data_IF_154251180351
#
_entry.id   IF_154251180351
#
_cell.length_a   1.000
_cell.length_b   1.000
_cell.length_c   1.000
_cell.angle_alpha   90.00
_cell.angle_beta   90.00
_cell.angle_gamma   90.00
#
_symmetry.space_group_name_H-M   'P 1'
#
loop_
_entity.id
_entity.type
_entity.pdbx_description
1 polymer ?
#
# COMPACT_ATOMS: atom_id res chain seq x y z
N UNK A 1 -20.06 -5.70 25.65
CA UNK A 1 -18.98 -5.73 25.09
C UNK A 1 -18.95 -6.37 23.54
N UNK A 2 -19.49 -7.26 23.32
CA UNK A 2 -19.26 -7.66 21.70
C UNK A 2 -20.47 -6.80 21.22
N UNK A 3 -21.23 -6.11 21.50
CA UNK A 3 -22.25 -5.71 20.76
C UNK A 3 -21.86 -4.49 19.71
N UNK A 4 -20.83 -3.80 20.58
CA UNK A 4 -19.81 -2.47 20.36
C UNK A 4 -18.91 -2.71 19.50
N UNK A 5 -18.11 -3.97 19.94
CA UNK A 5 -17.19 -4.37 18.53
C UNK A 5 -17.85 -4.46 17.35
N UNK A 6 -19.23 -5.27 17.33
CA UNK A 6 -20.02 -5.64 16.12
C UNK A 6 -20.50 -4.23 15.26
N UNK A 7 -20.76 -3.07 16.16
CA UNK A 7 -21.10 -1.82 15.67
C UNK A 7 -19.82 -1.03 14.93
N UNK A 8 -19.01 -1.25 15.56
CA UNK A 8 -17.53 -0.53 14.98
C UNK A 8 -17.01 -0.85 13.31
N UNK A 9 -17.16 -2.58 14.18
CA UNK A 9 -17.01 -3.64 12.96
C UNK A 9 -17.59 -4.15 12.05
N UNK A 10 -19.05 -3.37 11.68
CA UNK A 10 -19.94 -4.38 11.27
C UNK A 10 -19.74 -5.04 10.29
N UNK A 11 -18.85 -4.85 9.03
CA UNK A 11 -18.63 -5.36 7.89
C UNK A 11 -17.80 -5.81 7.45
N UNK A 12 -17.08 -6.80 8.38
CA UNK A 12 -15.60 -7.47 8.48
C UNK A 12 -15.98 -8.71 8.90
N UNK A 13 -15.46 -9.71 7.94
CA UNK A 13 -15.94 -11.43 8.38
C UNK A 13 -14.64 -11.80 9.40
N UNK A 14 -15.34 -11.89 10.41
CA UNK A 14 -14.79 -12.13 12.05
C UNK A 14 -15.03 -13.58 12.20
N UNK A 15 -13.69 -14.02 12.71
CA UNK A 15 -13.80 -15.42 13.38
C UNK A 15 -14.58 -15.20 14.83
N UNK A 16 -15.50 -16.06 14.66
CA UNK A 16 -15.87 -16.40 16.17
C UNK A 16 -15.96 -17.64 17.06
N UNK A 17 -15.63 -17.54 18.30
CA UNK A 17 -15.26 -19.03 18.46
C UNK A 17 -16.07 -18.78 20.18
N UNK A 18 -15.93 -19.86 20.93
CA UNK A 18 -16.99 -19.32 22.24
C UNK A 18 -16.45 -18.49 23.53
N UNK A 19 -15.27 -18.53 22.94
CA UNK A 19 -14.68 -17.23 23.86
C UNK A 19 -14.57 -16.16 23.42
N UNK A 20 -14.27 -15.85 21.90
CA UNK A 20 -13.80 -14.70 21.77
C UNK A 20 -14.57 -14.28 20.08
N UNK A 21 -14.40 -12.87 19.85
CA UNK A 21 -15.13 -12.72 18.46
C UNK A 21 -13.81 -11.92 17.88
N UNK A 22 -13.18 -12.37 17.30
CA UNK A 22 -11.71 -11.77 16.84
C UNK A 22 -11.83 -10.99 14.93
N UNK A 23 -11.18 -9.54 14.98
CA UNK A 23 -11.14 -9.42 13.84
C UNK A 23 -10.59 -9.65 12.91
N UNK A 24 -10.16 -10.92 12.24
CA UNK A 24 -9.53 -11.79 11.56
C UNK A 24 -10.37 -12.55 10.75
N UNK A 25 -9.59 -12.97 9.60
CA UNK A 25 -10.16 -13.01 8.40
C UNK A 25 -9.58 -13.91 7.51
N UNK A 26 -9.49 -15.36 7.57
CA UNK A 26 -9.09 -16.18 6.71
C UNK A 26 -9.32 -15.61 5.07
N UNK A 27 -8.66 -14.64 4.32
CA UNK A 27 -8.11 -14.62 2.96
C UNK A 27 -8.26 -15.97 1.97
N UNK A 28 -7.28 -16.61 2.48
CA UNK A 28 -7.01 -18.01 1.94
C UNK A 28 -6.95 -18.90 3.25
N UNK A 29 -7.14 -20.66 3.17
CA UNK A 29 -6.44 -21.23 4.14
C UNK A 29 -4.88 -20.80 4.60
N UNK A 30 -4.25 -20.36 4.32
CA UNK A 30 -3.00 -20.22 4.48
C UNK A 30 -2.41 -18.82 4.84
N UNK A 31 -2.99 -17.90 4.46
CA UNK A 31 -3.24 -16.25 4.17
C UNK A 31 -4.33 -15.56 5.47
N UNK A 32 -4.08 -15.26 6.25
CA UNK A 32 -5.10 -14.19 7.22
C UNK A 32 -4.36 -12.76 7.19
N UNK A 33 -5.63 -12.11 7.25
CA UNK A 33 -5.51 -10.43 7.07
C UNK A 33 -6.35 -10.25 9.08
N UNK A 34 -5.96 -9.23 9.88
CA UNK A 34 -6.60 -9.10 10.69
C UNK A 34 -6.59 -7.20 11.35
N UNK A 35 -7.33 -6.90 12.00
CA UNK A 35 -6.97 -5.44 12.68
C UNK A 35 -5.85 -5.70 13.36
N UNK A 36 -5.12 -4.54 14.15
CA UNK A 36 -4.67 -3.94 14.94
C UNK A 36 -4.13 -5.02 16.55
N UNK A 37 -2.91 -5.57 17.07
CA UNK A 37 -3.40 -6.09 18.07
C UNK A 37 -2.91 -5.41 19.50
N UNK A 38 -3.50 -4.51 20.08
CA UNK A 38 -3.99 -3.84 21.23
C UNK A 38 -3.79 -4.26 22.05
N UNK A 39 -3.02 -4.18 23.46
CA UNK A 39 -3.34 -3.79 24.70
C UNK A 39 -3.60 -3.12 25.50
N UNK A 40 -3.90 -1.82 24.83
CA UNK A 40 -4.85 -0.93 25.35
C UNK A 40 -6.20 -1.56 25.32
N UNK A 41 -6.85 -1.58 27.03
CA UNK A 41 -8.41 -1.76 26.76
C UNK A 41 -9.28 -0.81 25.70
N UNK A 42 -9.04 0.80 25.95
CA UNK A 42 -9.96 1.25 24.88
C UNK A 42 -9.84 0.71 23.66
N UNK A 43 -8.75 0.76 23.37
CA UNK A 43 -8.54 0.49 21.71
C UNK A 43 -8.93 -1.27 21.43
N UNK A 44 -8.71 -2.05 22.10
CA UNK A 44 -9.38 -3.45 22.07
C UNK A 44 -10.66 -3.46 21.81
N UNK A 45 -11.21 -2.07 22.22
CA UNK A 45 -12.82 -2.27 21.88
C UNK A 45 -13.09 -2.21 19.75
N UNK A 46 -12.16 -1.28 19.19
CA UNK A 46 -12.42 -1.16 18.16
C UNK A 46 -10.96 -2.19 17.14
N UNK A 47 -10.13 -2.75 17.99
CA UNK A 47 -8.75 -3.68 17.31
C UNK A 47 -9.11 -4.92 18.22
N UNK A 48 -8.15 -5.81 17.53
CA UNK A 48 -7.88 -6.69 18.60
C UNK A 48 -7.65 -7.12 19.98
N UNK A 49 -7.62 -7.33 21.06
CA UNK A 49 -6.89 -7.51 22.04
C UNK A 49 -6.16 -8.49 21.96
N UNK A 50 -4.78 -8.16 22.13
CA UNK A 50 -3.63 -8.52 21.84
C UNK A 50 -3.18 -10.03 22.62
N UNK A 51 -3.96 -10.29 24.17
CA UNK A 51 -3.72 -11.38 24.60
C UNK A 51 -4.56 -12.42 23.98
N UNK A 52 -6.06 -12.02 23.64
CA UNK A 52 -6.75 -12.76 23.07
C UNK A 52 -6.70 -13.18 21.65
N UNK A 53 -6.01 -12.51 20.64
CA UNK A 53 -5.54 -12.79 19.11
C UNK A 53 -4.00 -13.98 19.54
N UNK A 54 -3.51 -13.45 20.45
CA UNK A 54 -1.98 -14.54 20.64
C UNK A 54 -2.40 -15.47 21.27
N UNK A 55 -3.35 -15.74 22.19
CA UNK A 55 -3.81 -17.34 22.76
C UNK A 55 -4.90 -17.79 21.36
N UNK A 56 -5.29 -16.89 20.83
CA UNK A 56 -6.12 -17.99 19.43
C UNK A 56 -4.70 -18.23 18.47
N UNK A 57 -4.04 -18.05 18.01
CA UNK A 57 -2.52 -18.00 17.00
C UNK A 57 -1.97 -19.36 17.57
N UNK A 58 -1.76 -18.96 19.48
CA UNK A 58 -0.63 -19.77 19.50
C UNK A 58 -1.42 -21.30 19.67
N UNK A 59 -2.90 -21.24 20.16
CA UNK A 59 -3.64 -22.22 20.58
C UNK A 59 -3.67 -23.56 19.08
N UNK A 60 -3.88 -22.62 17.65
CA UNK A 60 -4.06 -23.10 16.42
C UNK A 60 -3.08 -23.81 15.94
N UNK A 61 -2.13 -22.83 15.95
CA UNK A 61 -0.76 -23.14 15.43
C UNK A 61 0.61 -23.30 16.20
N UNK A 62 1.26 -24.44 15.96
CA UNK A 62 2.95 -24.11 16.77
C UNK A 62 3.44 -23.21 16.82
N UNK A 63 4.52 -23.23 17.63
CA UNK A 63 5.38 -21.56 17.93
C UNK A 63 5.75 -21.06 16.64
N UNK A 64 6.15 -21.84 15.35
CA UNK A 64 6.87 -21.70 14.35
C UNK A 64 6.29 -21.86 13.07
N UNK A 65 4.82 -22.27 13.54
CA UNK A 65 3.63 -22.92 11.90
C UNK A 65 3.16 -21.06 11.20
N UNK A 66 3.54 -20.22 12.07
CA UNK A 66 2.77 -19.11 11.83
C UNK A 66 3.54 -17.35 11.45
N UNK A 67 3.87 -16.48 10.88
CA UNK A 67 4.08 -15.41 10.84
C UNK A 67 3.41 -14.05 10.41
N UNK A 68 3.93 -13.24 11.14
CA UNK A 68 3.03 -11.92 11.45
C UNK A 68 3.67 -11.04 10.89
N UNK A 69 3.03 -10.34 9.56
CA UNK A 69 3.36 -8.94 8.93
C UNK A 69 2.96 -7.91 9.90
N UNK A 70 3.55 -6.81 10.52
CA UNK A 70 3.20 -6.12 11.15
C UNK A 70 3.01 -4.81 9.82
N UNK A 71 2.12 -3.89 9.66
CA UNK A 71 2.15 -2.94 8.26
C UNK A 71 1.71 -1.30 8.77
N UNK A 72 2.08 -1.56 10.28
CA UNK A 72 0.81 -0.52 10.81
C UNK A 72 2.47 0.34 11.17
N UNK A 73 3.55 0.44 11.31
CA UNK A 73 5.03 1.69 11.53
C UNK A 73 4.50 1.24 13.28
N UNK A 74 4.07 0.77 13.86
CA UNK A 74 3.08 1.11 15.27
C UNK A 74 4.34 -0.53 16.13
N UNK A 75 4.58 -0.25 16.97
CA UNK A 75 5.32 -1.81 17.56
C UNK A 75 4.43 -2.27 18.88
N UNK A 76 4.59 -3.58 19.26
CA UNK A 76 3.82 -4.32 20.34
C UNK A 76 4.62 -5.21 21.25
N UNK A 77 4.05 -5.76 22.12
CA UNK A 77 4.91 -6.83 22.35
C UNK A 77 5.01 -8.13 21.36
N UNK A 78 6.36 -8.70 20.74
CA UNK A 78 6.22 -9.21 19.83
C UNK A 78 6.77 -10.85 20.90
N UNK A 79 6.91 -10.63 22.00
CA UNK A 79 6.96 -12.01 22.82
C UNK A 79 5.19 -12.68 22.80
N UNK A 80 4.70 -12.64 22.63
CA UNK A 80 3.18 -12.96 22.64
C UNK A 80 2.85 -13.46 21.29
N UNK A 81 3.52 -13.52 20.53
CA UNK A 81 3.67 -14.00 19.10
C UNK A 81 4.91 -14.83 18.88
N UNK A 82 5.65 -15.61 20.13
CA UNK A 82 6.62 -16.41 20.03
C UNK A 82 8.10 -15.41 19.31
N UNK A 83 7.52 -14.08 19.31
CA UNK A 83 8.65 -13.45 18.22
C UNK A 83 8.53 -13.07 16.69
N UNK A 84 7.65 -13.88 16.47
CA UNK A 84 7.24 -14.04 14.43
C UNK A 84 6.71 -12.92 14.38
N UNK A 85 7.11 -12.08 14.37
CA UNK A 85 6.38 -10.91 13.62
C UNK A 85 7.82 -9.84 13.48
N UNK A 86 7.61 -9.43 12.00
CA UNK A 86 7.88 -8.16 11.14
C UNK A 86 7.60 -7.04 11.39
N UNK A 87 8.22 -5.85 11.83
CA UNK A 87 7.46 -4.67 11.49
C UNK A 87 7.82 -3.95 10.46
N UNK A 88 7.06 -3.69 9.99
CA UNK A 88 6.96 -2.51 8.27
C UNK A 88 6.67 -0.84 9.01
N UNK A 89 7.56 0.26 9.17
CA UNK A 89 7.44 1.35 9.54
C UNK A 89 6.23 2.11 8.15
N UNK A 90 5.37 1.78 7.54
CA UNK A 90 4.79 2.26 6.67
C UNK A 90 3.38 3.03 6.94
N UNK A 91 3.45 4.48 6.37
CA UNK A 91 2.28 5.21 7.02
C UNK A 91 0.96 5.02 6.98
N UNK A 92 0.02 5.76 7.59
CA UNK A 92 -1.47 4.98 7.55
C UNK A 92 -1.74 5.76 6.41
N UNK A 93 -2.74 5.31 5.92
CA UNK A 93 -3.65 5.45 4.22
C UNK A 93 -2.39 5.82 3.63
N UNK A 94 -1.45 5.63 3.24
CA UNK A 94 -0.47 5.78 1.92
C UNK A 94 -0.36 4.41 1.50
N UNK A 95 0.01 4.41 0.16
CA UNK A 95 0.55 3.25 -0.57
C UNK A 95 1.82 2.71 0.32
N UNK A 96 1.79 1.74 0.35
CA UNK A 96 3.65 0.64 0.55
C UNK A 96 4.16 1.05 -0.22
N UNK A 97 5.48 1.33 -0.14
CA UNK A 97 6.81 1.83 -0.87
C UNK A 97 6.97 0.31 -2.31
N UNK A 98 6.62 0.19 -3.20
CA UNK A 98 6.61 -0.77 -4.75
C UNK A 98 7.48 -1.60 -4.17
N UNK A 99 8.73 -1.21 -3.87
CA UNK A 99 10.12 -2.47 -3.36
C UNK A 99 9.38 -3.20 -2.06
N UNK A 100 9.05 -2.40 -1.34
CA UNK A 100 9.13 -3.29 -0.11
C UNK A 100 7.71 -4.47 -0.10
N UNK A 101 6.96 -3.82 -0.84
CA UNK A 101 5.65 -4.80 -1.25
C UNK A 101 5.67 -6.14 -1.99
N UNK A 102 7.28 -6.13 -2.64
CA UNK A 102 7.93 -6.82 -3.21
C UNK A 102 8.35 -8.16 -2.09
N UNK A 103 9.53 -7.18 -1.30
CA UNK A 103 10.21 -7.94 -0.15
C UNK A 103 9.15 -8.66 0.75
N UNK A 104 8.18 -8.45 0.69
CA UNK A 104 7.17 -8.59 1.86
C UNK A 104 6.43 -10.10 0.87
N UNK A 105 6.09 -9.95 -0.10
CA UNK A 105 5.67 -11.22 -0.48
C UNK A 105 6.92 -12.60 -1.06
N UNK A 106 8.17 -12.05 -1.32
CA UNK A 106 9.47 -13.10 -0.82
C UNK A 106 9.32 -13.65 0.04
N UNK A 107 9.86 -13.10 1.65
CA UNK A 107 8.98 -13.29 2.98
C UNK A 107 8.37 -13.90 2.99
N UNK A 108 7.12 -14.01 2.82
CA UNK A 108 5.78 -14.39 2.93
C UNK A 108 5.46 -16.23 1.85
N UNK A 109 6.21 -16.01 0.74
CA UNK A 109 6.23 -16.85 -0.16
C UNK A 109 7.22 -18.18 0.41
N UNK A 110 8.73 -17.78 1.03
CA UNK A 110 9.21 -18.37 1.29
C UNK A 110 8.76 -18.92 2.54
N UNK A 111 8.19 -18.60 3.45
CA UNK A 111 7.81 -18.73 4.87
C UNK A 111 6.64 -19.88 4.64
N UNK A 112 5.80 -19.68 3.87
CA UNK A 112 4.75 -20.76 3.30
C UNK A 112 5.35 -22.43 2.65
N UNK A 113 6.11 -21.76 1.63
CA UNK A 113 7.00 -23.04 1.00
C UNK A 113 7.57 -24.36 2.18
N UNK A 114 8.11 -23.51 3.17
CA UNK A 114 9.07 -24.44 4.17
C UNK A 114 8.31 -25.15 4.48
N UNK A 115 7.16 -25.24 4.48
CA UNK A 115 5.36 -25.85 5.55
C UNK A 115 4.64 -25.84 4.91
N UNK A 116 3.86 -27.01 5.07
CA UNK A 116 2.56 -26.61 4.24
C UNK A 116 1.74 -26.35 5.19
N UNK A 117 1.91 -26.49 6.50
CA UNK A 117 1.28 -25.94 7.89
C UNK A 117 1.72 -24.61 8.10
N UNK A 118 2.44 -23.81 7.42
CA UNK A 118 2.85 -22.81 7.82
C UNK A 118 1.94 -21.45 7.27
N UNK A 119 1.15 -20.45 8.09
CA UNK A 119 0.61 -19.79 8.00
C UNK A 119 1.25 -18.30 8.00
N UNK A 120 0.76 -17.12 7.21
CA UNK A 120 1.39 -15.97 7.31
C UNK A 120 -0.50 -15.13 7.55
N UNK A 121 0.40 -13.95 8.33
CA UNK A 121 -0.88 -13.14 9.08
C UNK A 121 -0.29 -11.67 8.36
N UNK A 122 -1.47 -10.84 7.93
CA UNK A 122 -1.01 -9.65 7.61
C UNK A 122 -1.96 -8.65 8.35
N UNK A 123 -1.32 -7.56 8.82
CA UNK A 123 -2.33 -6.36 9.96
C UNK A 123 -1.55 -5.06 9.37
N UNK A 124 -2.79 -3.93 9.67
CA UNK A 124 -2.08 -2.54 9.95
C UNK A 124 -3.01 -1.83 10.94
N UNK A 125 -3.49 -1.04 10.72
CA UNK A 125 -4.79 -0.62 12.26
C UNK A 125 -5.77 -1.37 11.62
N UNK A 126 -6.65 -0.70 10.87
CA UNK A 126 -7.79 -1.69 10.50
C UNK A 126 -7.56 -3.20 9.92
N UNK A 127 -6.63 -3.71 9.16
CA UNK A 127 -6.50 -4.88 8.53
C UNK A 127 -7.34 -4.34 7.23
N UNK A 128 -6.87 -3.30 6.52
CA UNK A 128 -8.14 -2.84 5.23
C UNK A 128 -6.67 -2.26 4.05
N UNK A 129 -6.45 -1.23 4.01
CA UNK A 129 -5.81 -0.70 3.43
C UNK A 129 -4.40 -1.38 3.16
N UNK A 130 -3.34 -1.14 3.68
CA UNK A 130 -2.06 -1.52 3.93
C UNK A 130 -2.11 -3.18 3.74
N UNK A 131 -3.21 -3.82 4.52
CA UNK A 131 -2.87 -5.41 4.33
C UNK A 131 -3.90 -5.59 3.06
N UNK A 132 -4.50 -5.13 2.56
CA UNK A 132 -5.37 -5.31 1.49
C UNK A 132 -4.20 -5.87 0.13
N UNK A 133 -4.07 -4.24 -0.10
CA UNK A 133 -2.68 -4.04 -1.18
C UNK A 133 -1.79 -5.07 -0.96
N UNK A 134 -0.97 -5.65 0.30
CA UNK A 134 -0.32 -6.56 0.42
C UNK A 134 -0.85 -7.90 -0.27
N UNK A 135 -2.02 -8.49 0.10
CA UNK A 135 -2.41 -9.61 -0.12
C UNK A 135 -2.46 -9.30 -1.31
N UNK A 136 -3.50 -8.31 -1.88
CA UNK A 136 -3.79 -8.35 -3.38
C UNK A 136 -2.03 -8.58 -4.24
N UNK A 137 -1.47 -7.94 -3.74
CA UNK A 137 -0.15 -8.13 -4.34
C UNK A 137 0.87 -9.85 -4.04
N UNK A 138 0.53 -10.14 -3.35
CA UNK A 138 0.44 -11.49 -2.88
C UNK A 138 -0.09 -12.76 -3.59
N UNK A 139 -1.37 -12.13 -3.95
CA UNK A 139 -2.62 -13.24 -4.60
C UNK A 139 -1.67 -12.87 -6.32
N UNK A 140 -1.34 -11.69 -6.74
CA UNK A 140 -0.93 -11.70 -7.84
C UNK A 140 0.60 -12.45 -8.00
N UNK A 141 1.33 -12.11 -7.23
CA UNK A 141 2.75 -12.57 -7.05
C UNK A 141 2.85 -14.33 -7.42
N UNK A 142 1.79 -15.06 -6.38
CA UNK A 142 2.00 -15.76 -6.59
C UNK A 142 0.87 -16.34 -7.73
N UNK A 143 0.56 -15.92 -8.67
CA UNK A 143 -0.15 -16.34 -9.88
C UNK A 143 -1.32 -16.60 -9.30
N UNK A 144 -2.22 -16.47 -8.34
CA UNK A 144 -3.75 -16.99 -7.96
C UNK A 144 -4.84 -16.39 -8.73
N UNK A 145 -3.95 -15.52 -9.24
CA UNK A 145 -4.89 -14.57 -10.80
C UNK A 145 -3.92 -13.80 -10.77
N UNK A 146 -4.24 -13.27 -12.42
CA UNK A 146 -3.38 -12.13 -13.36
C UNK A 146 -3.89 -11.14 -13.56
N UNK A 147 -5.78 -10.57 -13.01
CA UNK A 147 -5.74 -9.46 -13.05
C UNK A 147 -6.36 -8.76 -11.65
N UNK A 148 -5.57 -7.70 -11.98
CA UNK A 148 -5.56 -7.30 -10.60
C UNK A 148 -7.22 -6.48 -10.09
N UNK A 149 -7.64 -6.41 -10.81
CA UNK A 149 -9.97 -6.41 -9.84
C UNK A 149 -9.97 -7.67 -9.77
N UNK A 150 -9.66 -8.96 -10.39
CA UNK A 150 -10.29 -10.20 -8.94
C UNK A 150 -9.38 -10.25 -8.13
N UNK A 151 -8.15 -9.87 -7.86
CA UNK A 151 -7.73 -9.68 -6.57
C UNK A 151 -7.70 -9.09 -5.50
N UNK A 152 -8.24 -7.67 -5.72
CA UNK A 152 -8.36 -6.68 -5.21
C UNK A 152 -10.25 -6.98 -4.52
N UNK A 153 -11.43 -7.77 -5.38
CA UNK A 153 -12.66 -8.36 -5.12
C UNK A 153 -12.56 -9.07 -4.36
N UNK A 154 -11.63 -9.97 -4.83
CA UNK A 154 -11.21 -11.68 -3.63
C UNK A 154 -11.19 -11.11 -2.43
N UNK A 155 -9.86 -10.21 -2.34
CA UNK A 155 -9.13 -9.65 -0.61
C UNK A 155 -10.80 -8.93 -0.21
N UNK A 156 -11.67 -8.21 -1.12
CA UNK A 156 -12.68 -7.73 -0.53
C UNK A 156 -13.78 -8.32 -0.01
N UNK A 157 -13.66 -9.28 -0.47
CA UNK A 157 -15.79 -10.43 -0.53
C UNK A 157 -14.59 -11.49 1.18
N UNK A 158 -13.34 -11.41 1.01
CA UNK A 158 -12.61 -12.60 2.00
C UNK A 158 -13.20 -11.84 3.27
N UNK A 159 -12.46 -10.41 3.36
CA UNK A 159 -12.45 -9.44 4.45
C UNK A 159 -13.42 -9.16 4.48
N UNK A 160 -14.25 -8.69 4.21
CA UNK A 160 -15.38 -7.54 3.91
C UNK A 160 -17.42 -8.35 4.15
N UNK A 161 -17.48 -9.65 2.72
CA UNK A 161 -18.31 -10.28 2.39
C UNK A 161 -18.22 -9.28 1.49
N UNK A 162 -18.30 -8.60 0.88
CA UNK A 162 -18.86 -8.00 -0.40
C UNK A 162 -17.62 -7.11 -1.24
N UNK A 163 -17.78 -6.98 -2.82
CA UNK A 163 -16.61 -6.10 -3.30
C UNK A 163 -16.81 -4.96 -3.38
N UNK A 164 -16.00 -3.86 -3.31
CA UNK A 164 -15.97 -2.31 -3.53
C UNK A 164 -15.53 -2.42 -1.65
N UNK A 165 -15.59 -2.91 -0.95
CA UNK A 165 -15.59 -2.75 0.42
C UNK A 165 -13.88 -2.98 1.30
N UNK A 166 -13.37 -3.58 0.27
CA UNK A 166 -11.63 -3.67 0.81
C UNK A 166 -10.52 -2.51 0.49
N UNK A 167 -9.70 -2.71 -0.55
CA UNK A 167 -8.69 -1.54 -0.40
C UNK A 167 -9.61 -0.19 -1.45
N UNK A 168 -9.60 0.90 -0.78
CA UNK A 168 -10.52 1.72 -1.17
C UNK A 168 -9.56 3.40 -1.68
N UNK A 169 -8.53 2.97 -1.42
CA UNK A 169 -7.34 4.25 -1.48
C UNK A 169 -6.81 4.06 -2.67
N UNK A 170 -6.96 5.24 -3.68
CA UNK A 170 -6.74 5.19 -5.05
C UNK A 170 -5.02 5.22 -5.24
N UNK A 171 -4.29 5.71 -4.33
CA UNK A 171 -3.05 4.99 -4.38
C UNK A 171 -2.67 4.40 -4.17
N UNK A 172 -3.16 3.44 -3.04
CA UNK A 172 -3.04 1.83 -2.89
C UNK A 172 -3.47 0.80 -3.89
N UNK A 173 -4.67 1.48 -4.51
CA UNK A 173 -5.12 0.47 -5.76
C UNK A 173 -4.08 1.04 -6.70
N UNK A 174 -3.71 1.91 -7.74
CA UNK A 174 -2.46 2.44 -8.29
C UNK A 174 -1.33 1.35 -8.20
N UNK A 175 -0.64 1.29 -7.13
CA UNK A 175 0.34 0.37 -6.37
C UNK A 175 0.01 -1.12 -6.45
N UNK A 176 -1.15 -1.58 -6.70
CA UNK A 176 -1.65 -2.81 -6.87
C UNK A 176 -1.48 -3.25 -8.43
N UNK A 177 -2.12 -2.00 -8.86
CA UNK A 177 -1.51 -2.06 -10.71
C UNK A 177 -0.23 -1.88 -10.70
N UNK A 178 0.69 -0.82 -9.98
CA UNK A 178 1.95 -1.26 -10.44
C UNK A 178 3.10 -2.11 -9.98
N UNK A 179 2.72 -2.69 -8.99
CA UNK A 179 3.01 -4.38 -8.86
C UNK A 179 2.82 -4.95 -9.82
N UNK A 180 1.38 -5.29 -10.16
CA UNK A 180 0.92 -6.03 -11.16
C UNK A 180 2.47 -5.97 -13.10
N UNK A 181 2.31 -5.05 -12.92
CA UNK A 181 3.14 -4.46 -14.16
C UNK A 181 4.56 -4.90 -13.77
N UNK A 182 5.27 -4.66 -12.67
CA UNK A 182 6.38 -5.06 -12.74
C UNK A 182 6.79 -6.26 -12.50
N UNK A 183 5.93 -6.92 -12.00
CA UNK A 183 5.72 -8.39 -12.20
C UNK A 183 6.23 -8.77 -13.49
N UNK A 184 5.59 -8.43 -14.79
CA UNK A 184 5.63 -8.41 -16.26
C UNK A 184 6.73 -7.99 -16.85
N UNK A 185 7.27 -6.28 -16.63
CA UNK A 185 7.66 -5.64 -17.19
C UNK A 185 8.98 -5.10 -16.70
N UNK A 186 10.12 -4.83 -17.04
CA UNK A 186 11.24 -4.53 -16.16
C UNK A 186 11.09 -3.01 -16.17
N UNK A 187 11.66 -2.70 -14.93
CA UNK A 187 11.37 -1.12 -14.39
C UNK A 187 12.53 -0.67 -15.08
N UNK A 188 12.62 1.50 -15.06
CA UNK A 188 14.07 1.61 -15.25
C UNK A 188 13.93 2.64 -14.69
N UNK A 189 15.37 2.96 -13.73
CA UNK A 189 15.20 4.01 -13.10
C UNK A 189 14.72 5.67 -13.60
N UNK A 190 14.04 6.41 -13.48
CA UNK A 190 13.33 7.20 -13.81
C UNK A 190 13.14 8.62 -13.11
N UNK A 191 14.19 9.62 -12.83
CA UNK A 191 14.37 10.11 -12.08
C UNK A 191 13.78 11.80 -12.58
N UNK A 192 12.86 12.40 -12.29
CA UNK A 192 12.41 13.84 -12.59
C UNK A 192 12.39 15.10 -11.68
N UNK A 193 12.08 15.88 -12.53
CA UNK A 193 12.06 17.31 -11.87
C UNK A 193 10.65 17.94 -12.52
N UNK A 194 9.68 17.96 -10.88
CA UNK A 194 9.10 18.82 -10.81
C UNK A 194 9.01 20.34 -10.90
N UNK A 195 8.06 20.62 -11.89
CA UNK A 195 8.63 21.89 -12.49
C UNK A 195 7.37 23.29 -11.79
N UNK A 196 6.16 22.37 -11.25
CA UNK A 196 4.88 23.26 -11.22
C UNK A 196 3.54 22.42 -10.56
N UNK A 197 3.64 22.23 -9.29
CA UNK A 197 2.08 21.63 -9.19
C UNK A 197 1.01 23.11 -9.14
N UNK A 198 -0.03 22.36 -9.76
CA UNK A 198 -1.52 23.39 -9.71
C UNK A 198 -2.36 22.55 -9.27
N UNK A 199 -3.03 23.12 -8.04
CA UNK A 199 -4.75 22.87 -7.65
C UNK A 199 -5.78 23.62 -8.34
N UNK A 200 -6.65 23.16 -9.21
CA UNK A 200 -7.33 23.44 -9.40
C UNK A 200 -9.00 22.99 -9.13
N UNK A 201 -10.38 24.17 -9.22
CA UNK A 201 -11.56 23.24 -8.92
C UNK A 201 -11.70 23.73 -7.22
N UNK A 202 -10.74 24.01 -6.51
CA UNK A 202 -11.07 24.31 -5.27
C UNK A 202 -10.15 25.41 -4.67
N UNK A 203 -10.98 26.02 -3.92
CA UNK A 203 -9.96 27.30 -3.01
C UNK A 203 -9.47 26.84 -1.64
N UNK A 204 -8.18 26.94 -1.72
CA UNK A 204 -7.46 26.13 -0.47
C UNK A 204 -6.89 27.66 0.30
N UNK A 205 -6.97 27.55 1.89
CA UNK A 205 -7.31 28.66 2.32
C UNK A 205 -5.60 28.81 2.72
N UNK A 206 -4.37 29.46 2.60
CA UNK A 206 -3.61 28.87 2.79
C UNK A 206 -2.99 27.86 2.49
N UNK A 207 -3.09 27.70 1.34
CA UNK A 207 -2.73 26.03 0.49
C UNK A 207 -1.36 25.43 0.79
N UNK A 208 -1.09 24.69 1.40
CA UNK A 208 0.58 24.27 1.28
C UNK A 208 0.94 22.95 0.86
N UNK A 209 1.87 22.53 -0.12
CA UNK A 209 1.96 21.63 -0.65
C UNK A 209 3.55 20.72 -0.30
N UNK A 210 3.57 19.59 0.40
CA UNK A 210 4.85 18.94 0.43
C UNK A 210 5.21 17.83 -0.23
N UNK A 211 6.12 17.54 -0.70
CA UNK A 211 6.61 16.64 -1.69
C UNK A 211 7.61 14.78 -0.55
N UNK A 212 7.38 14.32 -1.01
CA UNK A 212 8.30 13.35 0.01
C UNK A 212 8.45 12.52 -1.09
N UNK A 213 9.97 11.81 -1.36
CA UNK A 213 10.52 11.20 -2.13
C UNK A 213 11.49 9.88 -2.03
N UNK A 214 11.74 8.96 -2.58
CA UNK A 214 12.72 7.45 -2.58
C UNK A 214 12.08 7.36 -1.08
N UNK A 215 12.91 5.71 -0.72
CA UNK A 215 12.71 4.92 0.18
C UNK A 215 12.64 5.48 1.30
N UNK A 216 11.09 5.68 2.26
CA UNK A 216 11.20 5.95 3.51
C UNK A 216 11.64 7.05 4.76
N UNK A 217 12.56 7.35 3.66
CA UNK A 217 13.55 7.90 4.45
C UNK A 217 14.31 9.77 4.00
N UNK A 218 13.30 9.83 2.78
CA UNK A 218 13.42 11.14 1.98
C UNK A 218 13.17 12.72 2.70
N UNK A 219 13.65 13.72 2.81
CA UNK A 219 13.59 14.99 3.19
C UNK A 219 12.38 15.35 2.74
N UNK A 220 11.72 15.28 3.23
CA UNK A 220 10.32 16.27 3.30
C UNK A 220 10.50 17.82 2.22
N UNK A 221 10.30 17.79 1.26
CA UNK A 221 10.30 19.13 0.82
C UNK A 221 9.01 19.78 0.65
N UNK A 222 8.95 20.85 1.39
CA UNK A 222 7.85 21.82 1.40
C UNK A 222 7.84 22.67 -0.02
N UNK A 223 7.23 22.29 -0.99
CA UNK A 223 6.70 23.62 -2.15
C UNK A 223 5.48 24.28 -1.75
N UNK A 224 6.44 25.64 -1.91
CA UNK A 224 5.51 26.85 -1.86
C UNK A 224 5.55 27.22 -3.37
N UNK A 225 4.39 27.22 -3.84
CA UNK A 225 3.50 27.54 -5.13
C UNK A 225 4.21 28.41 -6.00
N UNK A 226 5.02 29.32 -5.18
CA UNK A 226 5.64 31.03 -6.03
C UNK A 226 7.16 30.75 -5.86
N UNK A 227 7.75 29.63 -5.49
CA UNK A 227 9.18 29.47 -5.84
C UNK A 227 9.60 28.80 -7.15
N UNK A 228 10.05 29.59 -8.31
CA UNK A 228 10.55 28.67 -9.60
C UNK A 228 11.71 27.73 -9.25
N UNK A 229 11.46 26.99 -7.77
CA UNK A 229 12.57 25.70 -7.71
C UNK A 229 12.07 24.65 -8.47
N UNK A 230 12.51 24.05 -8.98
CA UNK A 230 12.35 22.42 -9.69
C UNK A 230 12.95 21.61 -8.83
N UNK A 231 11.85 20.62 -8.14
CA UNK A 231 12.49 19.64 -7.30
C UNK A 231 12.63 18.52 -7.85
N UNK A 232 14.02 17.89 -7.63
CA UNK A 232 14.17 16.30 -8.19
C UNK A 232 13.59 15.15 -7.19
N UNK A 233 13.19 14.47 -7.69
CA UNK A 233 11.98 13.45 -7.52
C UNK A 233 12.56 11.98 -8.11
N UNK A 234 12.62 10.69 -7.28
CA UNK A 234 12.41 9.27 -8.19
C UNK A 234 12.00 8.44 -7.04
N UNK A 235 11.39 7.29 -7.91
CA UNK A 235 11.12 6.22 -6.95
C UNK A 235 9.47 6.33 -6.82
N UNK A 236 9.19 5.87 -5.11
CA UNK A 236 8.06 6.79 -4.77
C UNK A 236 8.35 8.06 -4.91
N UNK A 237 6.95 8.46 -4.83
CA UNK A 237 6.69 9.67 -4.51
C UNK A 237 5.59 10.28 -4.27
N UNK A 238 5.18 10.82 -2.55
CA UNK A 238 3.72 11.38 -1.75
C UNK A 238 3.93 12.55 -1.88
N UNK A 239 2.62 12.91 -2.41
CA UNK A 239 2.34 14.74 -2.40
C UNK A 239 1.23 14.95 -2.08
N UNK A 240 1.47 15.72 -0.59
CA UNK A 240 0.58 15.95 0.36
C UNK A 240 -0.02 17.60 0.19
N UNK A 241 -1.37 17.58 0.47
CA UNK A 241 -1.94 18.68 0.26
C UNK A 241 -2.98 18.92 1.42
N UNK A 242 -2.76 20.56 2.25
CA UNK A 242 -2.88 20.75 3.24
C UNK A 242 -3.48 21.91 3.07
N UNK A 243 -4.19 22.47 3.86
CA UNK A 243 -4.91 23.74 4.21
C UNK A 243 -5.08 23.76 5.65
N UNK A 244 -5.33 25.75 5.88
CA UNK A 244 -5.46 26.36 7.10
C UNK A 244 -7.11 26.19 7.47
N UNK A 245 -7.15 25.43 8.76
CA UNK A 245 -8.45 25.00 9.38
C UNK A 245 -8.80 26.23 10.03
N UNK A 246 -10.17 27.25 9.52
CA UNK A 246 -10.38 28.53 9.77
C UNK A 246 -11.61 28.27 11.35
N UNK A 247 -11.36 28.56 12.27
CA UNK A 247 -12.38 28.46 13.45
C UNK A 247 -13.52 29.61 13.09
N UNK A 248 -14.96 29.11 13.83
CA UNK A 248 -16.29 30.18 14.06
C UNK A 248 -16.06 31.80 13.77
N UNK A 249 -14.82 32.26 14.29
CA UNK A 249 -14.60 33.62 14.36
C UNK A 249 -13.69 33.83 13.57
N UNK A 250 -13.40 33.66 12.81
CA UNK A 250 -12.06 33.58 11.51
C UNK A 250 -10.45 33.19 11.91
N UNK A 251 -10.52 32.84 13.25
CA UNK A 251 -9.23 32.04 14.22
C UNK A 251 -8.37 31.08 13.48
N UNK A 252 -7.08 30.86 13.26
CA UNK A 252 -6.44 29.79 12.53
C UNK A 252 -6.93 28.66 13.65
N UNK A 253 -7.51 27.34 13.21
CA UNK A 253 -7.51 26.18 14.05
C UNK A 253 -5.83 25.45 13.49
N UNK A 254 -4.52 26.15 13.09
CA UNK A 254 -3.51 25.20 13.07
C UNK A 254 -4.43 24.50 11.26
N UNK A 255 -2.80 23.64 10.58
CA UNK A 255 -2.62 23.29 9.61
C UNK A 255 -3.28 21.74 9.36
N UNK A 256 -4.22 21.59 8.85
CA UNK A 256 -4.84 20.00 8.41
C UNK A 256 -4.43 19.68 6.95
N UNK A 257 -4.11 18.27 6.99
CA UNK A 257 -3.85 17.69 5.94
C UNK A 257 -5.19 17.22 4.56
N UNK A 258 -5.34 17.34 3.74
CA UNK A 258 -6.80 17.55 2.94
C UNK A 258 -6.58 16.74 1.75
N UNK A 259 -5.30 16.31 1.47
CA UNK A 259 -5.65 14.95 0.55
C UNK A 259 -3.92 14.78 0.11
N UNK A 260 -3.34 13.90 -0.19
CA UNK A 260 -2.96 13.07 -0.89
C UNK A 260 -2.99 12.64 -1.95
N UNK A 261 -1.78 12.44 -2.90
CA UNK A 261 -1.83 11.01 -3.93
C UNK A 261 0.05 10.93 -4.03
N UNK A 262 0.12 9.37 -4.02
CA UNK A 262 1.18 8.79 -4.35
C UNK A 262 1.32 8.02 -5.80
N UNK A 263 2.89 8.25 -6.31
CA UNK A 263 2.91 7.82 -7.51
C UNK A 263 4.10 6.93 -7.75
N UNK A 264 5.05 6.31 -8.58
CA UNK A 264 6.21 5.98 -8.84
C UNK A 264 7.23 6.52 -10.11
N UNK A 265 7.85 6.88 -10.32
CA UNK A 265 8.42 7.67 -11.92
C UNK A 265 8.81 6.70 -12.55
N UNK A 266 9.23 5.99 -12.56
CA UNK A 266 9.67 4.33 -13.22
C UNK A 266 8.61 3.97 -13.84
N UNK A 267 7.23 4.11 -13.54
CA UNK A 267 5.74 4.06 -14.37
C UNK A 267 5.09 4.93 -14.32
N UNK A 268 5.32 6.30 -14.59
CA UNK A 268 4.85 7.00 -15.36
C UNK A 268 3.90 6.76 -16.61
N UNK A 269 5.01 6.19 -17.59
CA UNK A 269 4.21 5.98 -18.38
C UNK A 269 3.06 4.88 -18.81
N UNK A 270 2.86 4.19 -17.36
CA UNK A 270 1.74 3.45 -17.18
C UNK A 270 -0.10 3.88 -16.92
N UNK A 271 0.47 5.31 -16.44
CA UNK A 271 -0.46 6.33 -15.78
C UNK A 271 -1.48 6.55 -17.19
N UNK A 272 -2.61 6.55 -16.89
CA UNK A 272 -3.46 7.16 -18.01
C UNK A 272 -3.71 8.66 -17.91
N UNK A 273 -3.22 9.09 -16.61
CA UNK A 273 -2.84 10.47 -16.37
C UNK A 273 -1.73 11.30 -17.07
N UNK A 274 -0.64 10.75 -17.41
CA UNK A 274 0.26 11.14 -18.21
C UNK A 274 -0.14 11.35 -19.54
N UNK A 275 0.30 13.02 -19.18
CA UNK A 275 0.56 13.50 -20.68
C UNK A 275 1.70 13.95 -21.11
N UNK A 276 2.61 13.49 -22.18
CA UNK A 276 3.69 14.11 -22.86
C UNK A 276 3.04 15.32 -23.09
N UNK A 277 3.84 16.84 -23.60
CA UNK A 277 3.49 18.03 -23.93
C UNK A 277 4.97 18.62 -24.38
N UNK A 278 5.89 17.74 -24.87
CA UNK A 278 7.05 17.73 -25.63
C UNK A 278 8.02 16.28 -25.40
N UNK A 279 9.30 16.42 -25.69
CA UNK A 279 10.11 15.77 -25.69
C UNK A 279 10.96 15.09 -24.37
N UNK A 280 11.00 15.97 -23.27
CA UNK A 280 11.54 15.82 -21.84
C UNK A 280 10.93 16.04 -20.88
N UNK A 281 9.43 16.62 -21.19
CA UNK A 281 8.37 17.47 -20.64
C UNK A 281 6.87 16.50 -20.08
N UNK A 282 6.27 16.33 -19.19
CA UNK A 282 5.18 15.86 -19.11
C UNK A 282 4.15 16.68 -18.19
N UNK A 283 3.09 16.15 -18.49
CA UNK A 283 1.81 16.43 -16.80
C UNK A 283 1.09 15.28 -16.56
N UNK A 284 0.85 15.27 -15.21
CA UNK A 284 0.24 14.08 -14.35
C UNK A 284 -0.80 15.13 -13.72
N UNK A 285 -1.97 14.55 -14.53
CA UNK A 285 -3.55 15.35 -14.14
C UNK A 285 -4.36 14.17 -13.21
N UNK A 286 -4.55 14.75 -11.81
CA UNK A 286 -4.84 13.47 -11.08
C UNK A 286 -6.33 14.76 -10.86
N UNK A 287 -7.57 13.53 -10.79
CA UNK A 287 -9.18 14.28 -10.08
C UNK A 287 -9.46 13.65 -9.16
N UNK A 288 -10.15 14.08 -8.81
CA UNK A 288 -11.44 13.46 -7.18
C UNK A 288 -10.77 11.79 -7.20
N UNK A 289 -11.14 11.18 -7.79
CA UNK A 289 -11.19 9.71 -8.45
C UNK A 289 -9.70 8.46 -7.88
N UNK A 290 -8.78 10.11 -8.45
CA UNK A 290 -7.40 9.46 -8.13
C UNK A 290 -6.72 9.55 -6.84
N UNK A 291 -7.28 11.04 -6.29
CA UNK A 291 -6.68 11.47 -5.05
C UNK A 291 -7.38 10.42 -3.72
N UNK A 292 -6.19 10.42 -3.06
CA UNK A 292 -6.27 9.97 -1.48
C UNK A 292 -7.28 10.90 -0.93
N UNK A 293 -8.76 11.00 -0.57
CA UNK A 293 -9.38 12.22 0.09
C UNK A 293 -9.12 11.75 2.15
N UNK A 294 -9.02 12.71 2.30
CA UNK A 294 -8.86 12.59 3.95
C UNK A 294 -9.95 13.28 4.54
N UNK A 295 -10.31 14.97 3.95
CA UNK A 295 -11.65 15.42 4.17
C UNK A 295 -12.38 16.09 2.91
N UNK A 296 -11.74 15.35 1.79
CA UNK A 296 -12.42 16.38 0.72
C UNK A 296 -13.55 15.34 0.36
N UNK A 297 -13.38 13.67 0.40
CA UNK A 297 -14.46 13.09 -0.09
C UNK A 297 -16.30 13.13 0.11
N UNK A 298 -16.27 14.25 1.09
CA UNK A 298 -17.70 14.35 1.83
C UNK A 298 -18.52 15.58 1.44
N UNK A 299 -17.65 16.89 1.00
CA UNK A 299 -18.14 17.92 0.27
C UNK A 299 -18.18 18.10 -0.73
N UNK A 300 -18.94 18.24 -1.57
CA UNK A 300 -19.84 18.65 -2.94
C UNK A 300 -18.74 19.79 -3.43
N UNK A 301 -18.37 20.41 -2.71
CA UNK A 301 -17.66 21.80 -3.06
C UNK A 301 -16.07 21.24 -3.81
N UNK A 302 -15.55 20.38 -3.72
CA UNK A 302 -14.67 19.15 -3.89
C UNK A 302 -15.03 18.32 -5.66
N UNK A 303 -15.55 18.42 -5.78
CA UNK A 303 -16.24 17.93 -6.69
C UNK A 303 -15.48 17.79 -8.37
N UNK A 304 -15.24 18.89 -8.69
CA UNK A 304 -14.22 19.44 -9.54
C UNK A 304 -12.49 19.31 -9.20
N UNK A 305 -12.37 18.96 -8.24
CA UNK A 305 -10.58 19.06 -7.75
C UNK A 305 -9.92 18.53 -8.71
N UNK A 306 -9.09 19.63 -9.08
CA UNK A 306 -7.99 18.60 -10.17
C UNK A 306 -6.56 19.26 -9.96
N UNK A 307 -5.75 17.88 -9.81
CA UNK A 307 -3.87 18.27 -9.55
C UNK A 307 -3.68 17.76 -11.24
N UNK A 308 -2.66 19.23 -10.90
CA UNK A 308 -1.74 18.89 -12.53
C UNK A 308 -0.49 19.02 -11.68
N UNK A 309 0.67 18.59 -11.81
CA UNK A 309 1.72 18.03 -11.76
C UNK A 309 2.40 17.98 -13.12
N UNK A 310 2.91 19.16 -13.25
CA UNK A 310 4.30 19.77 -14.69
C UNK A 310 5.02 19.08 -14.12
N UNK A 311 6.12 18.23 -15.32
CA UNK A 311 7.31 17.72 -14.84
C UNK A 311 8.13 17.64 -16.26
N UNK A 312 9.79 17.55 -15.69
CA UNK A 312 10.79 17.46 -16.78
C UNK A 312 11.29 16.22 -16.46
N UNK A 313 12.20 15.42 -17.45
CA UNK A 313 12.90 14.09 -17.21
C UNK A 313 14.18 14.63 -16.81
N UNK A 314 14.83 14.09 -16.04
CA UNK A 314 15.85 14.28 -15.01
C UNK A 314 16.70 13.83 -16.29
N UNK A 315 17.65 14.78 -16.60
CA UNK A 315 19.10 14.32 -17.73
C UNK A 315 20.31 13.90 -17.02
N UNK A 316 20.86 13.30 -16.76
CA UNK A 316 21.77 12.99 -15.57
C UNK A 316 23.49 13.93 -16.78
N UNK A 317 23.89 14.66 -15.83
CA UNK A 317 24.86 15.56 -16.33
C UNK A 317 26.41 15.70 -15.74
N UNK A 318 27.60 14.67 -15.97
CA UNK A 318 28.02 14.49 -15.18
C UNK A 318 29.58 15.74 -15.56
N UNK A 319 29.50 16.83 -15.92
CA UNK A 319 30.00 17.87 -15.60
C UNK A 319 29.30 18.79 -14.86
N UNK A 320 27.87 18.63 -14.64
CA UNK A 320 27.22 19.60 -13.42
C UNK A 320 26.50 19.26 -12.44
N UNK A 321 26.30 17.86 -12.12
CA UNK A 321 25.71 16.97 -11.01
C UNK A 321 27.29 16.64 -9.80
N UNK A 322 26.44 16.94 -8.97
CA UNK A 322 27.76 16.57 -7.84
C UNK A 322 27.72 15.46 -7.29
N UNK A 323 29.10 15.10 -7.29
CA UNK A 323 29.36 13.50 -6.91
C UNK A 323 28.49 12.65 -6.03
N UNK A 324 27.51 13.43 -4.87
CA UNK A 324 26.87 13.15 -3.56
C UNK A 324 25.72 12.35 -4.42
N UNK A 325 25.09 13.48 -5.77
CA UNK A 325 23.89 13.36 -6.43
C UNK A 325 24.35 11.98 -7.83
N UNK A 326 25.41 11.81 -7.93
CA UNK A 326 25.66 10.72 -8.94
C UNK A 326 25.60 9.28 -7.71
N UNK A 327 26.64 9.44 -6.53
CA UNK A 327 26.60 8.51 -5.93
C UNK A 327 25.07 7.97 -5.12
N UNK A 328 24.22 8.94 -5.12
CA UNK A 328 22.99 8.87 -5.01
C UNK A 328 21.73 8.05 -6.29
N UNK A 329 22.53 8.80 -7.32
CA UNK A 329 21.86 8.13 -8.53
C UNK A 329 22.18 6.56 -9.02
N UNK A 330 23.37 6.32 -8.92
CA UNK A 330 24.18 5.22 -8.92
C UNK A 330 23.65 4.04 -8.20
N UNK A 331 23.52 4.43 -6.53
CA UNK A 331 22.26 3.42 -5.74
C UNK A 331 21.04 3.17 -6.06
N UNK A 332 20.08 4.10 -6.45
CA UNK A 332 19.05 3.75 -6.85
C UNK A 332 18.59 3.20 -8.13
N UNK A 333 19.74 3.28 -9.02
CA UNK A 333 19.79 3.21 -10.13
C UNK A 333 20.02 0.73 -9.85
N UNK A 334 20.90 1.29 -9.01
CA UNK A 334 21.37 -0.01 -8.46
C UNK A 334 19.98 -0.83 -7.82
N UNK A 335 19.38 -0.56 -6.96
CA UNK A 335 18.25 -1.27 -6.34
C UNK A 335 17.04 -1.11 -7.64
N UNK A 336 16.51 -0.35 -8.72
CA UNK A 336 15.84 -0.81 -9.76
C UNK A 336 16.44 -1.84 -10.29
N UNK A 337 17.77 -2.12 -10.43
CA UNK A 337 18.21 -3.49 -11.19
C UNK A 337 18.24 -4.40 -10.61
N UNK A 338 18.97 -5.09 -9.23
CA UNK A 338 17.84 -5.75 -8.16
C UNK A 338 16.80 -5.90 -8.03
N UNK A 339 15.76 -5.13 -8.37
CA UNK A 339 14.54 -5.90 -8.16
C UNK A 339 13.85 -6.07 -9.40
N UNK A 340 14.88 -5.66 -10.39
CA UNK A 340 14.31 -6.77 -11.93
C UNK A 340 14.90 -7.76 -11.74
N UNK A 341 16.00 -8.06 -11.14
CA UNK A 341 16.62 -9.32 -10.91
C UNK A 341 16.10 -10.35 -10.41
N UNK A 342 15.40 -9.50 -9.30
CA UNK A 342 14.72 -10.39 -8.75
C UNK A 342 13.00 -11.07 -8.99
N UNK A 343 12.91 -10.08 -9.70
CA UNK A 343 11.39 -10.34 -10.48
C UNK A 343 11.81 -11.62 -11.44
N UNK A 344 13.08 -11.04 -12.32
CA UNK A 344 13.41 -12.43 -12.64
C UNK A 344 13.52 -13.69 -12.66
N UNK A 345 14.03 -13.68 -11.65
CA UNK A 345 14.40 -15.25 -10.39
C UNK A 345 13.28 -15.73 -10.33
N UNK A 346 12.24 -14.69 -9.59
CA UNK A 346 10.83 -15.72 -9.53
C UNK A 346 9.87 -16.16 -10.74
N UNK A 347 9.99 -15.30 -11.93
CA UNK A 347 9.47 -15.70 -12.96
C UNK A 347 10.14 -16.79 -13.90
N UNK A 348 11.48 -17.26 -13.53
CA UNK A 348 11.90 -18.37 -13.83
C UNK A 348 11.62 -19.29 -13.03
N UNK A 349 11.93 -19.29 -11.88
CA UNK A 349 11.10 -20.32 -10.85
C UNK A 349 9.52 -20.51 -10.74
N UNK A 350 8.79 -19.78 -11.50
CA UNK A 350 7.71 -20.27 -11.50
C UNK A 350 7.10 -20.83 -13.01
N UNK A 351 8.14 -20.65 -14.05
CA UNK A 351 8.33 -21.81 -15.27
C UNK A 351 8.90 -23.10 -14.96
N UNK A 352 9.70 -23.44 -14.16
CA UNK A 352 10.56 -24.34 -14.01
C UNK A 352 9.21 -25.29 -13.33
N UNK A 353 8.60 -25.04 -11.86
CA UNK A 353 7.99 -26.07 -11.34
C UNK A 353 6.49 -26.08 -11.44
N UNK A 354 6.41 -26.12 -13.10
CA UNK A 354 5.07 -26.33 -13.51
C UNK A 354 3.70 -25.94 -12.33
N UNK A 355 4.27 -24.51 -12.15
CA UNK A 355 2.90 -23.20 -11.25
C UNK A 355 1.88 -24.38 -10.68
N UNK A 356 1.54 -25.32 -11.32
CA UNK A 356 0.29 -25.77 -10.60
C UNK A 356 0.28 -26.04 -9.36
N UNK A 357 0.85 -26.37 -8.55
CA UNK A 357 1.68 -26.91 -7.57
C UNK A 357 1.38 -26.26 -6.35
N UNK A 358 2.00 -24.41 -6.89
CA UNK A 358 2.25 -23.74 -5.66
C UNK A 358 1.11 -22.81 -5.27
N UNK A 359 0.49 -22.05 -6.28
CA UNK A 359 -1.16 -21.65 -5.69
C UNK A 359 -1.70 -22.68 -5.22
N UNK A 360 -1.29 -24.29 -5.25
CA UNK A 360 -1.62 -24.62 -4.22
C UNK A 360 -1.62 -25.15 -2.85
N UNK A 361 -0.18 -24.94 -2.95
CA UNK A 361 0.72 -24.81 -1.43
C UNK A 361 0.53 -23.11 -0.55
N UNK A 362 -0.08 -22.42 -1.45
CA UNK A 362 -0.43 -21.00 -0.42
C UNK A 362 -1.63 -21.13 -0.64
N UNK A 363 -2.60 -21.52 -1.19
CA UNK A 363 -4.02 -21.31 -1.39
C UNK A 363 -4.75 -22.60 -0.58
N UNK A 364 -4.30 -23.42 -0.68
CA UNK A 364 -4.78 -24.90 -0.32
C UNK A 364 -5.85 -25.06 -1.22
N UNK A 365 -5.84 -24.60 -2.46
CA UNK A 365 -7.07 -24.92 -3.77
C UNK A 365 -6.71 -24.58 -4.48
N UNK A 366 -7.56 -24.84 -5.61
CA UNK A 366 -7.10 -24.37 -6.95
C UNK A 366 -7.16 -22.83 -7.14
N UNK A 367 -6.67 -22.30 -8.17
CA UNK A 367 -7.16 -21.06 -9.54
C UNK A 367 -8.52 -20.58 -9.28
N UNK A 368 -9.32 -22.33 -10.11
CA UNK A 368 -10.61 -21.99 -9.87
C UNK A 368 -11.66 -21.45 -8.38
N UNK A 369 -11.27 -21.93 -7.17
CA UNK A 369 -12.06 -21.30 -6.03
C UNK A 369 -11.45 -19.70 -6.23
N UNK A 370 -10.39 -19.05 -6.93
CA UNK A 370 -10.70 -17.35 -6.93
C UNK A 370 -12.12 -16.94 -7.77
N UNK A 371 -12.52 -17.34 -8.86
CA UNK A 371 -13.45 -17.47 -9.72
C UNK A 371 -14.14 -17.59 -9.66
N UNK A 372 -14.24 -18.49 -8.75
CA UNK A 372 -16.00 -19.10 -8.11
C UNK A 372 -16.28 -18.26 -6.92
N UNK A 373 -15.35 -17.66 -6.08
CA UNK A 373 -15.47 -17.22 -4.76
C UNK A 373 -16.51 -15.68 -5.22
N UNK A 374 -15.55 -15.00 -6.53
CA UNK A 374 -16.00 -13.83 -7.29
C UNK A 374 -17.54 -13.87 -8.39
N UNK A 375 -17.36 -15.23 -8.43
CA UNK A 375 -18.26 -15.13 -9.40
C UNK A 375 -20.43 -15.53 -8.81
N UNK A 376 -20.20 -15.96 -7.03
CA UNK A 376 -20.99 -16.46 -6.19
C UNK A 376 -21.18 -15.01 -5.58
N UNK A 377 -20.74 -13.40 -5.98
CA UNK A 377 -21.83 -12.41 -5.48
C UNK A 377 -21.77 -11.30 -6.99
#
# INVERSE_FOLDING_TARGET
MNLIKNLVSKNKNRIETDKHSLDLSYITSRVLAMSFPSDSIVESIIHNNINEISQYLNSRYTKNNYYIYNLSGIDYDRSKFNNNVSLFQWADHEAPPLFDILTVCELSVSFLCQRDINIVVFHCLAGKGRTGTVICCLLLFCGATTVVKEAVDYFAIKRFGAVGRGVTQPSQLRYISFFNYMMNNPLYFHPILITKITIEGVALYNGRVTIKSGNNHGSEIQYISHENKKHLVYNDVVIYIYQTEVGFFGKDKGIKLTAWLCFHTSLLHTMSMNIKTGENKGKLMFFLKDIDPFSLAKNEKYQNIKIVIEYENYIFNINKDSEELRALFEKEHQKVVEVNNRVLAVNRWKKIENYNGEAKCIFGGSKNDIKKTICLQ
#
